data_IF_984305928631
#
_entry.id   IF_984305928631
#
_cell.length_a   1.000
_cell.length_b   1.000
_cell.length_c   1.000
_cell.angle_alpha   90.00
_cell.angle_beta   90.00
_cell.angle_gamma   90.00
#
_symmetry.space_group_name_H-M   'P 1'
#
loop_
_entity.id
_entity.type
_entity.pdbx_description
1 polymer ?
#
# COMPACT_ATOMS: atom_id res chain seq x y z
N UNK A 1 27.47 -11.79 2.96
CA UNK A 1 27.76 -11.60 4.33
C UNK A 1 27.95 -10.50 4.69
N UNK A 2 27.66 -9.46 5.23
CA UNK A 2 28.60 -8.44 5.61
C UNK A 2 29.15 -8.68 7.05
N UNK A 3 30.73 -8.69 6.78
CA UNK A 3 31.60 -8.65 7.74
C UNK A 3 31.66 -7.74 8.80
N UNK A 4 30.75 -7.65 10.12
CA UNK A 4 30.56 -6.57 11.22
C UNK A 4 31.21 -7.41 12.27
N UNK A 5 32.78 -6.76 12.93
CA UNK A 5 33.19 -7.54 14.10
C UNK A 5 32.05 -7.55 15.00
N UNK A 6 32.16 -8.45 16.02
CA UNK A 6 31.32 -9.13 16.73
C UNK A 6 29.52 -9.26 16.98
N UNK A 7 28.78 -9.70 15.57
CA UNK A 7 27.71 -9.97 15.83
C UNK A 7 27.61 -11.00 14.29
N UNK A 8 27.69 -12.41 15.10
CA UNK A 8 27.40 -13.47 14.36
C UNK A 8 25.62 -13.33 13.76
N UNK A 9 25.72 -12.53 12.47
CA UNK A 9 23.99 -13.05 11.90
C UNK A 9 24.14 -13.98 11.39
N UNK A 10 22.92 -14.52 11.91
CA UNK A 10 22.38 -15.84 11.57
C UNK A 10 21.45 -15.40 9.92
N UNK A 11 21.69 -16.26 9.51
CA UNK A 11 21.50 -15.93 7.78
C UNK A 11 19.93 -15.09 7.31
N UNK A 12 19.25 -14.81 8.51
CA UNK A 12 17.77 -13.94 8.23
C UNK A 12 17.56 -12.90 8.53
N UNK A 13 18.26 -12.00 9.66
CA UNK A 13 18.67 -10.91 9.53
C UNK A 13 19.27 -10.02 9.10
N UNK A 14 19.14 -8.66 9.00
CA UNK A 14 20.42 -7.80 8.90
C UNK A 14 20.28 -6.20 9.77
N UNK A 15 21.22 -5.93 10.32
CA UNK A 15 20.98 -4.71 10.89
C UNK A 15 21.58 -3.31 10.41
N UNK A 16 20.59 -1.97 10.75
CA UNK A 16 20.92 -0.99 10.80
C UNK A 16 21.44 0.40 11.23
N UNK A 17 21.81 1.08 10.62
CA UNK A 17 22.58 1.95 11.70
C UNK A 17 22.24 3.25 10.77
N UNK A 18 20.94 4.21 11.63
CA UNK A 18 20.94 5.54 10.94
C UNK A 18 21.31 7.17 11.56
N UNK A 19 21.44 8.27 11.56
CA UNK A 19 21.34 9.27 11.97
C UNK A 19 20.82 10.08 10.85
N UNK A 20 19.64 10.65 12.26
CA UNK A 20 19.08 12.17 11.74
C UNK A 20 19.01 13.41 12.83
N UNK A 21 18.54 14.42 12.29
CA UNK A 21 18.89 15.65 12.93
C UNK A 21 17.32 16.19 13.11
N UNK A 22 16.60 15.82 14.60
CA UNK A 22 15.60 16.05 14.75
C UNK A 22 14.65 15.68 13.71
N UNK A 23 13.38 16.48 13.80
CA UNK A 23 12.43 15.88 12.78
C UNK A 23 12.57 15.84 11.44
N UNK A 24 11.89 15.19 11.01
CA UNK A 24 11.95 15.33 9.04
C UNK A 24 11.58 16.47 8.58
N UNK A 25 12.52 16.83 8.14
CA UNK A 25 12.06 18.19 7.06
C UNK A 25 11.18 17.94 6.33
N UNK A 26 10.16 19.33 5.23
CA UNK A 26 9.45 19.33 4.68
C UNK A 26 9.52 18.82 3.23
N UNK A 27 11.12 18.66 2.60
CA UNK A 27 11.73 18.08 1.64
C UNK A 27 11.76 16.33 1.91
N UNK A 28 11.95 16.07 3.01
CA UNK A 28 11.77 14.98 3.42
C UNK A 28 10.16 13.95 3.46
N UNK A 29 9.24 14.80 4.20
CA UNK A 29 8.20 14.42 4.23
C UNK A 29 7.02 14.39 3.04
N UNK A 30 7.60 15.53 2.30
CA UNK A 30 6.75 15.39 0.44
C UNK A 30 7.34 13.64 0.01
N UNK A 31 8.74 13.78 -0.24
CA UNK A 31 9.25 12.35 -0.66
C UNK A 31 9.03 11.42 -0.08
N UNK A 32 8.28 11.27 0.86
CA UNK A 32 7.77 10.13 1.78
C UNK A 32 6.40 10.04 1.47
N UNK A 33 5.83 11.11 1.79
CA UNK A 33 4.27 10.98 0.92
C UNK A 33 4.18 10.22 -0.50
N UNK A 34 5.04 10.79 -1.26
CA UNK A 34 5.33 10.48 -3.15
C UNK A 34 5.76 9.16 -3.16
N UNK A 35 6.89 8.74 -2.02
CA UNK A 35 6.95 7.01 -2.30
C UNK A 35 6.32 6.01 -1.41
N UNK A 36 4.80 6.66 -0.58
CA UNK A 36 4.02 5.50 -0.05
C UNK A 36 3.00 5.54 -1.48
N UNK A 37 2.81 7.25 -1.95
CA UNK A 37 1.37 6.65 -3.08
C UNK A 37 2.00 6.21 -4.31
N UNK A 38 2.74 5.87 -4.54
CA UNK A 38 3.46 5.18 -5.73
C UNK A 38 3.61 3.92 -5.04
N UNK A 39 4.49 3.17 -4.12
CA UNK A 39 4.76 2.17 -3.55
C UNK A 39 3.99 1.28 -2.77
N UNK A 40 3.48 2.30 -1.79
CA UNK A 40 2.20 0.94 -1.24
C UNK A 40 0.44 1.35 -0.67
N UNK A 41 0.14 1.93 -2.22
CA UNK A 41 -1.40 2.12 -2.53
C UNK A 41 -1.15 1.53 -3.47
N UNK A 42 -0.70 0.96 -5.12
CA UNK A 42 -0.53 0.53 -5.91
C UNK A 42 -0.96 1.24 -6.95
N UNK A 43 -1.77 0.75 -8.00
CA UNK A 43 -1.75 1.55 -9.45
C UNK A 43 -3.32 2.26 -9.53
N UNK A 44 -3.54 3.51 -9.31
CA UNK A 44 -4.67 3.98 -10.22
C UNK A 44 -5.47 3.13 -11.03
N UNK A 45 -6.42 2.72 -11.20
CA UNK A 45 -7.30 1.68 -12.39
C UNK A 45 -8.66 2.48 -12.92
N UNK A 46 -9.20 3.32 -11.37
CA UNK A 46 -10.25 3.26 -12.11
C UNK A 46 -10.32 5.04 -11.61
N UNK A 47 -11.29 5.73 -11.84
CA UNK A 47 -12.06 7.33 -11.23
C UNK A 47 -13.14 7.00 -11.16
N UNK A 48 -13.81 8.55 -10.18
CA UNK A 48 -15.08 8.78 -10.89
C UNK A 48 -15.83 9.05 -11.91
N UNK A 49 -14.76 9.64 -12.93
CA UNK A 49 -15.01 9.71 -14.55
C UNK A 49 -14.81 8.71 -15.41
N UNK A 50 -14.41 7.59 -14.65
CA UNK A 50 -14.39 6.22 -15.66
C UNK A 50 -16.04 5.55 -16.22
N UNK A 51 -16.27 5.25 -17.09
CA UNK A 51 -17.23 4.98 -18.18
C UNK A 51 -17.91 3.44 -17.40
N UNK A 52 -19.21 3.46 -17.42
CA UNK A 52 -19.46 1.86 -17.20
C UNK A 52 -18.60 0.14 -17.68
N UNK A 53 -18.43 1.00 -18.78
CA UNK A 53 -17.64 -0.47 -19.76
C UNK A 53 -16.59 -0.65 -19.05
N UNK A 54 -15.63 0.30 -18.84
CA UNK A 54 -14.09 0.77 -18.21
C UNK A 54 -14.34 -0.51 -17.13
N UNK A 55 -15.25 0.10 -15.95
CA UNK A 55 -15.56 -0.49 -14.46
C UNK A 55 -15.54 -2.22 -14.49
N UNK A 56 -16.93 -2.64 -15.66
CA UNK A 56 -16.98 -4.00 -15.99
C UNK A 56 -15.74 -4.77 -16.94
N UNK A 57 -15.36 -3.88 -17.56
CA UNK A 57 -13.77 -5.12 -18.25
C UNK A 57 -13.27 -5.09 -16.73
N UNK A 58 -12.76 -4.01 -15.94
CA UNK A 58 -11.86 -4.46 -14.64
C UNK A 58 -12.43 -5.33 -13.80
N UNK A 59 -13.61 -5.77 -13.79
CA UNK A 59 -14.32 -6.63 -12.77
C UNK A 59 -14.23 -7.79 -13.15
N UNK A 60 -14.20 -8.34 -15.00
CA UNK A 60 -14.14 -9.68 -15.33
C UNK A 60 -12.50 -9.75 -15.64
N UNK A 61 -11.60 -8.82 -15.45
CA UNK A 61 -10.28 -8.91 -15.67
C UNK A 61 -9.73 -9.48 -14.71
N UNK A 62 -10.25 -8.54 -13.41
CA UNK A 62 -9.48 -8.62 -12.07
C UNK A 62 -10.52 -9.97 -11.18
N UNK A 63 -11.17 -10.38 -11.36
CA UNK A 63 -12.61 -11.53 -10.50
C UNK A 63 -12.24 -11.05 -9.02
N UNK A 64 -12.77 -9.47 -8.94
CA UNK A 64 -13.49 -8.65 -8.34
C UNK A 64 -14.09 -9.29 -7.32
N UNK A 65 -13.94 -9.84 -6.15
CA UNK A 65 -15.30 -9.91 -5.24
C UNK A 65 -15.87 -9.49 -4.65
N UNK A 66 -15.46 -7.73 -4.34
CA UNK A 66 -16.55 -6.68 -3.60
C UNK A 66 -16.62 -5.25 -5.00
N UNK A 67 -17.54 -5.80 -5.83
CA UNK A 67 -17.96 -5.01 -7.13
C UNK A 67 -18.42 -3.68 -6.38
N UNK A 68 -19.40 -3.84 -5.26
CA UNK A 68 -20.25 -3.05 -4.93
C UNK A 68 -19.63 -1.86 -4.07
N UNK A 69 -18.49 -2.21 -3.35
CA UNK A 69 -18.04 -1.41 -2.56
C UNK A 69 -16.88 -0.03 -3.49
N UNK A 70 -16.43 -0.96 -4.57
CA UNK A 70 -15.82 -0.27 -5.31
C UNK A 70 -17.10 0.81 -5.87
N UNK A 71 -17.79 0.21 -6.43
CA UNK A 71 -19.31 1.28 -6.84
C UNK A 71 -19.59 2.87 -6.26
N UNK A 72 -19.74 1.63 -4.94
CA UNK A 72 -20.06 2.89 -3.74
C UNK A 72 -18.29 3.92 -3.78
N UNK A 73 -17.31 3.40 -3.72
CA UNK A 73 -16.62 4.32 -3.80
C UNK A 73 -15.94 5.41 -4.65
N UNK A 74 -16.41 4.38 -6.04
CA UNK A 74 -16.49 5.97 -7.21
C UNK A 74 -17.46 6.88 -7.24
N UNK A 75 -18.67 6.59 -6.44
CA UNK A 75 -19.98 7.79 -6.53
C UNK A 75 -19.44 8.57 -5.47
N UNK A 76 -18.54 8.11 -4.34
CA UNK A 76 -18.38 9.24 -3.69
C UNK A 76 -16.97 9.92 -3.97
N UNK A 77 -16.80 9.97 -5.03
CA UNK A 77 -15.94 10.98 -5.93
C UNK A 77 -14.46 10.26 -5.49
N UNK A 78 -13.94 8.87 -5.05
CA UNK A 78 -12.69 8.41 -4.49
C UNK A 78 -12.08 7.79 -6.01
N UNK A 79 -10.73 7.72 -5.87
CA UNK A 79 -10.21 6.58 -7.03
C UNK A 79 -9.70 5.41 -6.35
N UNK A 80 -9.58 4.33 -7.83
CA UNK A 80 -9.82 3.12 -7.09
C UNK A 80 -8.38 2.86 -7.83
N UNK A 81 -7.62 2.25 -6.86
CA UNK A 81 -6.05 1.60 -6.83
C UNK A 81 -6.25 -0.04 -6.43
N UNK A 82 -4.94 -0.73 -7.65
CA UNK A 82 -5.07 -1.80 -7.43
C UNK A 82 -3.80 -2.26 -7.30
N UNK A 83 -3.32 -3.03 -6.59
CA UNK A 83 -1.93 -3.72 -6.84
C UNK A 83 -1.81 -5.44 -6.08
N UNK A 84 -0.37 -5.77 -6.64
CA UNK A 84 -0.60 -7.39 -5.79
C UNK A 84 1.28 -7.12 -5.14
N UNK A 85 0.91 -7.92 -4.06
CA UNK A 85 2.31 -8.43 -3.83
C UNK A 85 2.75 -9.66 -3.98
N UNK A 86 3.56 -10.07 -4.13
CA UNK A 86 4.12 -10.96 -4.80
C UNK A 86 4.83 -12.05 -3.13
N UNK A 87 4.01 -12.13 -2.14
CA UNK A 87 4.21 -13.35 -1.47
C UNK A 87 5.34 -14.19 -1.07
N UNK A 88 5.36 -15.16 -2.62
CA UNK A 88 6.55 -15.71 -2.26
C UNK A 88 8.19 -15.40 -2.08
N UNK A 89 8.40 -14.05 -2.37
CA UNK A 89 9.36 -13.21 -2.08
C UNK A 89 8.90 -12.61 -0.66
N UNK A 90 7.94 -11.92 -0.44
CA UNK A 90 7.17 -11.33 0.83
C UNK A 90 6.95 -11.92 1.82
N UNK A 91 7.57 -11.56 2.59
CA UNK A 91 7.69 -12.00 4.52
C UNK A 91 6.58 -11.59 4.45
N UNK A 92 5.71 -12.28 5.85
CA UNK A 92 4.28 -11.84 6.63
C UNK A 92 4.64 -10.38 7.02
N UNK A 93 5.58 -9.73 7.32
CA UNK A 93 5.98 -8.31 7.91
C UNK A 93 5.91 -7.40 6.71
N UNK A 94 5.97 -7.98 5.39
CA UNK A 94 5.96 -6.86 4.14
C UNK A 94 4.25 -6.69 4.27
N UNK A 95 3.65 -7.71 4.22
CA UNK A 95 2.07 -7.75 4.08
C UNK A 95 1.41 -6.85 5.15
N UNK A 96 1.69 -6.74 6.68
CA UNK A 96 1.34 -6.33 8.04
C UNK A 96 2.30 -4.21 7.60
N UNK A 97 3.54 -4.39 7.13
CA UNK A 97 3.92 -3.31 6.14
C UNK A 97 2.56 -2.42 5.67
N UNK A 98 2.06 -3.07 4.60
CA UNK A 98 1.01 -2.35 4.20
C UNK A 98 -0.43 -2.18 4.74
N UNK A 99 -0.70 -3.17 5.31
CA UNK A 99 -2.24 -3.25 6.70
C UNK A 99 -2.00 -2.00 7.37
N UNK A 100 -0.70 -2.09 8.41
CA UNK A 100 -0.63 -1.06 9.01
C UNK A 100 -0.42 0.59 8.60
N UNK A 101 0.01 0.41 6.91
CA UNK A 101 -0.16 1.77 7.04
C UNK A 101 -1.28 2.09 6.33
N UNK A 102 -2.58 1.90 5.69
CA UNK A 102 -3.59 1.26 5.48
C UNK A 102 -4.71 2.00 6.55
N UNK A 103 -4.39 1.05 7.90
CA UNK A 103 -4.88 1.34 9.01
C UNK A 103 -4.80 3.01 9.24
N UNK A 104 -3.55 3.16 9.39
CA UNK A 104 -3.31 4.80 9.77
C UNK A 104 -3.84 5.25 8.92
N UNK A 105 -3.89 5.24 7.64
CA UNK A 105 -4.71 6.05 5.95
C UNK A 105 -6.03 6.21 6.73
N UNK A 106 -7.15 4.91 6.92
CA UNK A 106 -8.37 5.15 7.34
C UNK A 106 -9.03 5.63 8.58
N UNK A 107 -8.09 5.72 9.91
CA UNK A 107 -8.13 6.29 11.34
C UNK A 107 -7.93 7.70 11.04
N UNK A 108 -6.96 8.41 10.21
CA UNK A 108 -6.73 9.73 10.21
C UNK A 108 -7.67 10.53 9.06
N UNK A 109 -8.01 9.53 8.45
CA UNK A 109 -7.84 10.18 6.81
C UNK A 109 -9.79 11.32 6.67
N UNK A 110 -10.36 11.27 7.92
CA UNK A 110 -12.00 11.23 8.51
C UNK A 110 -13.13 10.54 7.04
N UNK A 111 -12.29 9.57 6.61
CA UNK A 111 -13.42 8.75 5.88
C UNK A 111 -12.72 9.13 4.22
N UNK A 112 -11.98 9.74 4.03
CA UNK A 112 -11.57 10.05 2.62
C UNK A 112 -10.40 8.67 2.04
N UNK A 113 -10.24 7.97 2.68
CA UNK A 113 -9.87 6.27 2.64
C UNK A 113 -10.43 5.58 2.94
N UNK A 114 -10.77 4.33 1.84
CA UNK A 114 -11.41 2.93 2.64
C UNK A 114 -10.77 1.82 2.16
N UNK A 115 -9.51 0.57 2.62
CA UNK A 115 -9.87 -0.87 2.55
C UNK A 115 -10.69 -1.40 1.86
N UNK A 116 -11.13 -1.50 0.41
CA UNK A 116 -12.11 -2.39 -0.29
C UNK A 116 -11.98 -4.02 -0.35
N UNK A 117 -10.52 -4.26 -0.19
CA UNK A 117 -10.22 -5.60 -0.36
C UNK A 117 -8.64 -5.50 -0.04
N UNK A 118 -8.35 -5.74 1.13
CA UNK A 118 -7.07 -5.11 1.80
C UNK A 118 -6.33 -6.69 2.71
N UNK A 119 -7.53 -7.84 2.24
CA UNK A 119 -7.19 -9.35 3.05
C UNK A 119 -5.56 -9.70 1.73
N UNK A 120 -4.53 -10.01 2.27
CA UNK A 120 -3.17 -10.07 1.91
C UNK A 120 -3.08 -11.29 2.66
N UNK A 121 -3.94 -12.18 3.04
CA UNK A 121 -3.43 -13.48 3.50
C UNK A 121 -3.75 -14.54 2.41
N UNK A 122 -2.72 -15.41 2.56
CA UNK A 122 -2.67 -16.86 1.04
C UNK A 122 -3.48 -17.88 2.03
#
# INVERSE_FOLDING_TARGET
MKIRMDFVTNSSSSSFIVARQGELNEKQKEAIIKFVEEKMLGKKVLGPESGEKDIQDFFEDNYVVDEDGIREALKEGKDIYSGTLDLETAEVYYTRLFQDLWAVLDQTGDGNFVAIDDDLSY
#
